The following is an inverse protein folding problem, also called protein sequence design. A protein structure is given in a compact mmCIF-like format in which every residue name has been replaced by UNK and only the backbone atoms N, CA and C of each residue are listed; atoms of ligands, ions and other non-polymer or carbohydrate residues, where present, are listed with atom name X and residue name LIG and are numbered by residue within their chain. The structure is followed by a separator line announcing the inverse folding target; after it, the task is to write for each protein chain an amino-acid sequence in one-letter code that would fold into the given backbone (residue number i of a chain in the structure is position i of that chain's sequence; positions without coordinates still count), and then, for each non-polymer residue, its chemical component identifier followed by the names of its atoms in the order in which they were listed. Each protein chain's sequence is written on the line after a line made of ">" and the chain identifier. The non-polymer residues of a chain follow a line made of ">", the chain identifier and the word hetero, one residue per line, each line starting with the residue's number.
data_IF_682274190426
#
_entry.id   IF_682274190426
#
_cell.length_a   1.000
_cell.length_b   1.000
_cell.length_c   1.000
_cell.angle_alpha   90.00
_cell.angle_beta   90.00
_cell.angle_gamma   90.00
#
_symmetry.space_group_name_H-M   'P 1'
#
loop_
_entity.id
_entity.type
_entity.pdbx_description
1 polymer ?
#
# COMPACT_ATOMS: atom_id res chain seq x y z
N UNK A 1 5.27 11.96 -7.70
CA UNK A 1 5.12 12.59 -9.09
C UNK A 1 3.57 12.99 -8.30
N UNK A 2 2.89 14.23 -8.40
CA UNK A 2 1.70 14.57 -7.85
C UNK A 2 0.88 15.30 -9.18
N UNK A 3 -0.41 13.65 -8.65
CA UNK A 3 -1.11 14.99 -9.77
C UNK A 3 -1.81 15.79 -8.92
N UNK A 4 -2.71 16.70 -10.54
CA UNK A 4 -4.38 17.41 -9.60
C UNK A 4 -5.42 16.11 -10.29
N UNK A 5 -6.56 16.56 -9.06
CA UNK A 5 -7.66 15.47 -8.60
C UNK A 5 -8.13 15.21 -10.44
N UNK A 6 -8.27 16.34 -10.95
CA UNK A 6 -8.84 16.10 -12.42
C UNK A 6 -8.06 15.14 -13.19
N UNK A 7 -6.86 14.98 -13.09
CA UNK A 7 -5.85 13.92 -14.30
C UNK A 7 -5.89 12.73 -13.06
N UNK A 8 -6.05 12.83 -11.94
CA UNK A 8 -5.88 11.16 -11.32
C UNK A 8 -7.56 10.88 -12.09
N UNK A 9 -8.49 11.63 -11.98
CA UNK A 9 -9.37 10.91 -11.71
C UNK A 9 -9.79 10.73 -13.50
N UNK A 10 -9.36 11.06 -14.41
CA UNK A 10 -9.04 10.78 -15.82
C UNK A 10 -8.36 8.97 -15.62
N UNK A 11 -6.63 9.33 -15.49
CA UNK A 11 -6.08 8.28 -15.59
C UNK A 11 -6.98 6.41 -14.82
N UNK A 12 -7.56 6.68 -14.01
CA UNK A 12 -8.27 6.24 -12.92
C UNK A 12 -9.73 5.98 -13.53
N UNK A 13 -9.96 6.10 -14.24
CA UNK A 13 -11.57 6.22 -15.43
C UNK A 13 -13.03 6.41 -14.68
N UNK A 14 -12.67 7.27 -13.77
CA UNK A 14 -13.61 8.08 -12.25
C UNK A 14 -13.83 9.28 -13.06
N UNK A 15 -15.04 9.70 -12.09
CA UNK A 15 -15.39 11.00 -12.27
C UNK A 15 -15.06 12.04 -11.66
N UNK A 16 -14.41 13.16 -12.39
CA UNK A 16 -13.65 14.16 -12.15
C UNK A 16 -13.44 15.02 -10.30
N UNK A 17 -14.83 14.89 -9.83
CA UNK A 17 -15.54 15.48 -8.90
C UNK A 17 -14.38 14.41 -7.45
N UNK A 18 -14.32 12.95 -7.90
CA UNK A 18 -14.52 12.03 -6.96
C UNK A 18 -13.08 11.97 -6.39
N UNK A 19 -12.09 12.04 -6.81
CA UNK A 19 -10.62 12.03 -5.78
C UNK A 19 -10.42 13.38 -5.18
N UNK A 20 -11.33 14.67 -4.63
CA UNK A 20 -11.64 15.24 -3.65
C UNK A 20 -12.59 14.97 -2.97
N UNK A 21 -13.79 14.14 -2.97
CA UNK A 21 -14.41 13.42 -2.26
C UNK A 21 -13.78 12.96 -1.30
N UNK A 22 -12.66 11.69 -1.65
CA UNK A 22 -11.67 10.95 -1.25
C UNK A 22 -11.33 11.14 0.19
N UNK A 23 -10.43 12.23 -0.59
CA UNK A 23 -9.42 13.30 0.56
C UNK A 23 -10.05 13.64 1.44
N UNK A 24 -11.43 14.87 1.22
CA UNK A 24 -11.95 15.67 1.99
C UNK A 24 -12.64 15.31 3.18
N UNK A 25 -12.14 14.47 3.64
CA UNK A 25 -13.49 14.10 4.58
C UNK A 25 -14.06 14.97 5.73
N UNK A 26 -13.41 16.43 6.08
CA UNK A 26 -14.09 17.55 6.52
C UNK A 26 -15.69 18.02 5.40
N UNK A 27 -15.25 17.46 3.93
CA UNK A 27 -17.00 18.53 3.49
C UNK A 27 -17.59 17.47 3.32
N UNK A 28 -18.71 18.24 3.02
CA UNK A 28 -20.34 17.90 3.16
C UNK A 28 -20.62 16.67 1.80
N UNK A 29 -19.70 16.40 0.77
CA UNK A 29 -19.50 15.36 0.16
C UNK A 29 -18.75 14.31 -0.02
N UNK A 30 -18.34 14.09 1.15
CA UNK A 30 -17.06 13.44 1.86
C UNK A 30 -17.21 11.78 1.48
N UNK A 31 -16.93 10.94 1.14
CA UNK A 31 -17.09 9.54 1.01
C UNK A 31 -16.08 8.51 0.89
N UNK A 32 -16.03 7.30 0.17
CA UNK A 32 -15.04 6.66 0.84
C UNK A 32 -15.05 6.00 -0.67
N UNK A 33 -14.26 5.74 -1.27
CA UNK A 33 -14.47 4.89 -2.97
C UNK A 33 -14.30 3.34 -2.50
N UNK A 34 -15.28 2.80 -3.57
CA UNK A 34 -15.23 1.24 -3.33
C UNK A 34 -13.90 0.83 -3.71
N UNK A 35 -13.85 -0.94 -2.73
CA UNK A 35 -12.62 -1.61 -3.31
C UNK A 35 -12.25 -1.62 -5.01
N UNK A 36 -13.15 -1.97 -6.06
CA UNK A 36 -12.69 -1.26 -7.32
C UNK A 36 -12.58 -0.22 -7.91
N UNK A 37 -12.92 0.81 -7.24
CA UNK A 37 -12.25 2.10 -7.68
C UNK A 37 -11.28 2.63 -6.81
N UNK A 38 -10.65 2.21 -5.56
CA UNK A 38 -9.34 1.82 -5.16
C UNK A 38 -8.04 1.16 -5.48
N UNK A 39 -8.66 0.04 -6.53
CA UNK A 39 -7.48 -0.71 -7.54
C UNK A 39 -7.06 0.03 -8.74
N UNK A 40 -8.29 1.12 -8.95
CA UNK A 40 -7.39 1.91 -9.87
C UNK A 40 -6.76 3.02 -10.28
N UNK A 41 -7.49 3.60 -8.55
CA UNK A 41 -6.33 5.15 -8.33
C UNK A 41 -5.21 3.89 -7.76
N UNK A 42 -4.91 2.96 -7.28
CA UNK A 42 -4.07 2.55 -6.50
C UNK A 42 -2.48 2.12 -8.01
N UNK A 43 -3.15 1.75 -9.20
CA UNK A 43 -3.03 1.37 -10.57
C UNK A 43 -2.20 2.96 -11.15
N UNK A 44 -3.33 4.37 -11.27
CA UNK A 44 -2.92 5.08 -11.76
C UNK A 44 -1.75 5.89 -10.65
N UNK A 45 -1.86 5.80 -9.51
CA UNK A 45 -0.71 6.22 -8.67
C UNK A 45 0.49 5.92 -8.78
N UNK A 46 0.82 4.66 -9.03
CA UNK A 46 1.75 3.61 -8.62
C UNK A 46 1.95 2.51 -9.74
N UNK A 47 1.74 2.91 -11.23
CA UNK A 47 2.09 2.41 -12.60
C UNK A 47 2.96 1.05 -11.75
N UNK A 48 3.23 0.18 -12.37
CA UNK A 48 4.17 -1.16 -12.41
C UNK A 48 5.47 -0.84 -13.20
N UNK A 49 5.47 0.41 -14.14
CA UNK A 49 6.83 0.57 -14.72
C UNK A 49 7.24 1.70 -13.92
N UNK A 50 6.63 2.01 -12.23
CA UNK A 50 7.65 3.60 -11.30
C UNK A 50 7.62 2.34 -10.73
N UNK A 51 8.84 1.98 -10.72
CA UNK A 51 9.30 0.67 -9.93
C UNK A 51 8.30 -0.33 -9.40
N UNK A 52 8.42 -1.41 -10.04
CA UNK A 52 7.82 -2.79 -9.15
C UNK A 52 8.74 -2.55 -7.76
N UNK A 53 7.74 -2.24 -6.73
CA UNK A 53 8.13 -2.19 -5.55
C UNK A 53 8.67 -3.85 -5.31
N UNK A 54 9.69 -3.61 -5.66
CA UNK A 54 10.48 -5.12 -5.15
C UNK A 54 10.21 -5.06 -4.22
N UNK A 55 9.35 -6.27 -3.74
CA UNK A 55 9.55 -6.73 -2.19
C UNK A 55 10.93 -6.61 -1.67
N UNK A 56 11.10 -5.55 -0.67
CA UNK A 56 12.38 -5.36 0.26
C UNK A 56 12.66 -6.22 0.59
N UNK A 57 12.66 -7.75 -0.13
CA UNK A 57 13.67 -8.57 -0.25
C UNK A 57 15.43 -7.90 -0.40
N UNK A 58 15.20 -7.83 0.87
CA UNK A 58 17.34 -7.67 0.85
C UNK A 58 17.83 -8.34 0.32
N UNK A 59 18.57 -8.52 -0.47
CA UNK A 59 19.15 -9.37 -1.31
C UNK A 59 19.23 -11.09 -0.69
N UNK A 60 19.42 -11.16 0.34
CA UNK A 60 19.08 -12.48 1.74
C UNK A 60 17.62 -13.10 1.86
N UNK A 61 16.64 -11.99 1.78
CA UNK A 61 15.21 -12.05 2.50
C UNK A 61 14.55 -13.55 2.37
N UNK A 62 14.32 -14.34 2.98
CA UNK A 62 13.56 -15.43 2.60
C UNK A 62 12.42 -15.04 3.30
N UNK A 63 11.22 -15.58 2.05
CA UNK A 63 9.86 -15.36 2.13
C UNK A 63 9.72 -15.65 3.36
N UNK A 64 8.31 -14.97 4.42
CA UNK A 64 7.60 -15.70 5.48
C UNK A 64 7.32 -17.11 5.33
N UNK A 65 6.94 -17.36 4.58
CA UNK A 65 5.99 -18.80 4.63
C UNK A 65 7.17 -19.65 4.40
N UNK A 66 8.35 -19.50 3.93
CA UNK A 66 9.53 -20.20 2.96
C UNK A 66 10.34 -20.10 4.73
N UNK A 67 10.32 -19.43 5.66
CA UNK A 67 11.36 -19.27 6.85
C UNK A 67 10.95 -20.08 7.82
N UNK A 68 12.04 -20.50 8.82
CA UNK A 68 12.14 -20.67 9.87
C UNK A 68 11.41 -20.08 11.28
N UNK A 69 10.92 -20.85 12.14
CA UNK A 69 10.70 -19.96 12.95
C UNK A 69 11.85 -18.86 13.73
N UNK A 70 13.04 -19.60 13.94
CA UNK A 70 13.94 -19.23 14.55
C UNK A 70 15.13 -17.40 13.60
N UNK A 71 14.39 -17.96 12.00
CA UNK A 71 14.78 -16.51 11.23
C UNK A 71 13.68 -16.04 11.30
N UNK A 72 13.12 -16.51 11.98
CA UNK A 72 11.37 -15.22 11.97
C UNK A 72 12.01 -14.19 13.28
N UNK A 73 11.88 -15.01 14.31
CA UNK A 73 12.44 -14.37 15.38
C UNK A 73 13.71 -13.57 15.84
N UNK A 74 14.61 -14.12 14.62
CA UNK A 74 16.07 -13.03 14.11
C UNK A 74 15.59 -11.90 13.72
N UNK A 75 14.89 -11.57 12.34
CA UNK A 75 14.44 -10.79 11.56
C UNK A 75 13.48 -9.52 13.02
N UNK A 76 12.51 -10.20 13.60
CA UNK A 76 11.84 -9.69 14.36
C UNK A 76 12.55 -8.57 15.00
N UNK A 77 13.48 -9.22 15.86
CA UNK A 77 14.73 -8.91 17.49
C UNK A 77 15.72 -7.55 16.36
N UNK A 78 16.01 -7.80 15.20
CA UNK A 78 17.04 -7.54 14.05
C UNK A 78 15.78 -6.07 13.95
N UNK A 79 14.77 -5.74 13.90
CA UNK A 79 13.75 -5.12 13.65
C UNK A 79 13.66 -4.21 14.96
N UNK A 80 13.74 -4.45 16.04
CA UNK A 80 13.50 -3.64 17.52
C UNK A 80 12.96 -4.68 18.08
N UNK A 81 12.50 -5.53 17.99
CA UNK A 81 11.17 -6.40 19.14
C UNK A 81 12.04 -6.84 20.35
N UNK A 82 11.66 -6.17 21.02
CA UNK A 82 12.47 -6.23 22.89
C UNK A 82 12.45 -7.99 22.98
N UNK A 83 11.23 -8.51 22.82
CA UNK A 83 10.79 -10.21 23.13
C UNK A 83 10.14 -10.70 22.33
N UNK A 84 9.74 -11.97 21.93
CA UNK A 84 8.98 -12.41 20.79
C UNK A 84 8.60 -13.91 22.14
N UNK A 85 7.25 -13.55 22.00
CA UNK A 85 6.46 -15.11 22.65
C UNK A 85 5.18 -15.60 21.43
N UNK A 86 5.62 -17.23 21.69
CA UNK A 86 5.18 -17.77 20.59
C UNK A 86 4.03 -19.23 21.08
N UNK A 87 2.98 -18.63 21.29
CA UNK A 87 1.95 -19.26 22.30
C UNK A 87 1.45 -20.50 21.49
N UNK A 88 1.46 -21.60 21.43
CA UNK A 88 1.01 -22.68 20.64
C UNK A 88 -0.70 -23.38 21.39
#
# INVERSE_FOLDING_TARGET
>A
MRFSYRELARRAGIHAVMPSRYENANSADATLPSFATWERLNAALFPADAEAAEPTTSPDGVRLKDASVEEIVAELKRRGAESVAINW
#
